data_IF_055498788059
#
_entry.id   IF_055498788059
#
_cell.length_a   1.000
_cell.length_b   1.000
_cell.length_c   1.000
_cell.angle_alpha   90.00
_cell.angle_beta   90.00
_cell.angle_gamma   90.00
#
_symmetry.space_group_name_H-M   'P 1'
#
loop_
_entity.id
_entity.type
_entity.pdbx_description
1 polymer ?
#
# COMPACT_ATOMS: atom_id res chain seq x y z
N UNK A 1 2.13 -35.41 23.17
CA UNK A 1 3.50 -34.14 23.48
C UNK A 1 2.75 -33.56 23.07
N UNK A 2 2.57 -31.84 22.80
CA UNK A 2 1.44 -30.71 21.76
C UNK A 2 3.32 -30.55 21.30
N UNK A 3 3.44 -30.83 19.86
CA UNK A 3 3.93 -29.88 18.84
C UNK A 3 4.65 -28.44 19.25
N UNK A 4 5.43 -28.13 19.56
CA UNK A 4 5.65 -26.55 19.46
C UNK A 4 5.21 -26.04 18.71
N UNK A 5 4.93 -24.84 18.45
CA UNK A 5 4.77 -23.67 17.33
C UNK A 5 5.52 -23.14 15.84
N UNK A 6 7.25 -23.99 15.97
CA UNK A 6 7.70 -23.97 15.52
C UNK A 6 7.84 -25.29 14.21
N UNK A 7 7.95 -26.08 15.05
CA UNK A 7 7.20 -27.84 14.76
C UNK A 7 6.38 -27.59 13.47
N UNK A 8 5.14 -26.80 14.34
CA UNK A 8 3.38 -26.96 13.18
C UNK A 8 4.11 -26.07 11.85
N UNK A 9 4.77 -24.87 12.22
CA UNK A 9 5.08 -24.31 11.08
C UNK A 9 5.70 -24.76 10.08
N UNK A 10 7.23 -25.30 10.10
CA UNK A 10 7.85 -26.10 9.13
C UNK A 10 7.23 -27.19 8.78
N UNK A 11 5.80 -28.01 9.44
CA UNK A 11 4.82 -29.06 8.74
C UNK A 11 4.11 -28.40 7.70
N UNK A 12 3.29 -27.08 8.31
CA UNK A 12 1.64 -26.78 7.42
C UNK A 12 1.65 -25.45 7.55
N UNK A 13 2.85 -24.65 7.10
CA UNK A 13 2.81 -23.47 6.60
C UNK A 13 4.22 -23.45 5.38
N UNK A 14 3.71 -22.60 4.21
CA UNK A 14 4.80 -23.01 3.59
C UNK A 14 5.85 -21.59 3.68
N UNK A 15 7.03 -22.30 2.85
CA UNK A 15 8.31 -21.84 3.81
C UNK A 15 8.24 -20.24 3.20
N UNK A 16 7.63 -19.37 2.56
CA UNK A 16 7.33 -17.83 2.10
C UNK A 16 8.60 -17.39 2.88
N UNK A 17 8.14 -17.26 4.14
CA UNK A 17 9.03 -16.78 5.26
C UNK A 17 9.63 -17.69 6.26
N UNK A 18 11.16 -17.13 7.25
CA UNK A 18 11.69 -17.76 8.24
C UNK A 18 11.56 -16.84 9.36
N UNK A 19 10.42 -17.20 10.53
CA UNK A 19 10.20 -16.73 11.24
C UNK A 19 10.68 -17.12 12.57
N UNK A 20 12.08 -16.36 13.25
CA UNK A 20 12.80 -16.29 14.38
C UNK A 20 12.22 -16.48 15.71
N UNK A 21 11.10 -15.89 16.48
CA UNK A 21 10.71 -16.02 17.64
C UNK A 21 9.11 -16.77 17.86
N UNK A 22 8.49 -17.22 18.54
CA UNK A 22 7.25 -17.25 18.67
C UNK A 22 6.57 -16.26 19.96
N UNK A 23 6.11 -15.12 19.48
CA UNK A 23 5.50 -13.70 20.23
C UNK A 23 4.15 -14.41 20.68
N UNK A 24 3.71 -14.13 21.95
CA UNK A 24 2.57 -14.43 22.48
C UNK A 24 1.71 -13.50 22.76
N UNK A 25 2.34 -12.39 23.33
CA UNK A 25 1.87 -11.25 23.80
C UNK A 25 2.75 -9.91 23.06
N UNK A 26 1.41 -8.63 22.92
CA UNK A 26 1.73 -7.29 22.57
C UNK A 26 1.22 -5.98 22.86
N UNK A 27 1.65 -5.11 23.73
CA UNK A 27 0.93 -4.52 24.37
C UNK A 27 1.46 -2.41 24.16
N UNK A 28 1.14 -2.09 23.65
CA UNK A 28 1.66 -0.33 23.58
C UNK A 28 2.86 -0.58 22.45
N UNK A 29 4.13 -0.42 22.67
CA UNK A 29 5.47 -1.04 21.90
C UNK A 29 6.38 -1.69 22.33
N UNK A 30 5.87 -2.93 23.52
CA UNK A 30 6.18 -3.99 23.70
C UNK A 30 5.54 -5.18 23.11
N UNK A 31 6.35 -6.00 23.18
CA UNK A 31 6.19 -7.99 22.82
C UNK A 31 6.76 -8.54 23.57
N UNK A 32 6.08 -9.97 23.90
CA UNK A 32 6.90 -10.85 24.71
C UNK A 32 6.58 -12.33 23.56
N UNK A 33 8.03 -12.79 23.76
CA UNK A 33 7.64 -14.42 23.22
C UNK A 33 7.42 -15.25 24.22
N UNK A 34 7.28 -16.68 23.82
CA UNK A 34 7.30 -17.83 24.50
C UNK A 34 7.46 -18.21 25.78
N UNK A 35 8.55 -17.27 25.99
CA UNK A 35 9.88 -18.20 26.81
C UNK A 35 9.71 -16.63 28.38
N UNK A 36 8.50 -15.67 27.84
CA UNK A 36 8.01 -14.54 28.62
C UNK A 36 9.05 -13.06 28.73
N UNK A 37 10.26 -13.38 27.81
CA UNK A 37 11.54 -12.30 27.53
C UNK A 37 10.74 -11.04 26.97
N UNK A 38 10.90 -10.02 27.28
CA UNK A 38 9.90 -8.53 26.15
C UNK A 38 11.07 -7.81 25.67
N UNK A 39 10.64 -7.30 24.13
CA UNK A 39 11.26 -6.75 23.69
C UNK A 39 10.37 -5.72 23.43
N UNK A 40 11.28 -4.65 23.23
CA UNK A 40 10.77 -3.28 22.05
C UNK A 40 10.71 -3.32 20.98
N UNK A 41 9.14 -3.53 20.05
CA UNK A 41 9.26 -4.00 18.87
C UNK A 41 9.11 -2.41 17.93
N UNK A 42 10.44 -1.95 16.91
CA UNK A 42 10.51 -1.58 16.33
C UNK A 42 10.46 -1.64 14.73
N UNK A 43 9.81 -2.93 14.71
CA UNK A 43 9.04 -3.04 13.30
C UNK A 43 8.36 -3.12 13.44
N UNK A 44 6.64 -2.82 13.97
CA UNK A 44 5.90 -2.61 13.84
C UNK A 44 4.92 -3.43 13.16
N UNK A 45 5.11 -4.52 12.90
CA UNK A 45 4.45 -5.84 12.03
C UNK A 45 5.23 -5.10 10.46
N UNK A 46 6.24 -4.28 10.27
CA UNK A 46 6.60 -3.75 9.00
C UNK A 46 5.64 -2.37 8.74
N UNK A 47 5.60 -1.39 10.03
CA UNK A 47 4.82 -0.54 9.62
C UNK A 47 3.29 -0.32 10.17
N UNK A 48 2.75 -1.32 10.39
CA UNK A 48 1.59 -1.89 10.74
C UNK A 48 0.71 -0.99 11.72
N UNK A 49 1.56 -1.34 12.93
CA UNK A 49 0.76 -0.92 14.39
C UNK A 49 1.05 0.42 14.74
N UNK A 50 0.33 1.29 13.85
CA UNK A 50 0.78 2.48 14.40
C UNK A 50 0.21 3.28 16.02
N UNK A 51 -0.62 2.68 16.27
CA UNK A 51 -1.45 2.75 17.72
C UNK A 51 -0.68 1.65 18.27
N UNK A 52 0.52 1.23 18.42
CA UNK A 52 0.68 -0.05 19.07
C UNK A 52 -0.16 -1.60 19.04
N UNK A 53 0.46 -2.01 19.81
CA UNK A 53 -0.47 -3.83 19.73
C UNK A 53 -1.82 -3.63 20.99
N UNK A 54 -2.46 -4.25 20.75
CA UNK A 54 -4.21 -4.51 21.34
C UNK A 54 -4.05 -2.87 22.40
N UNK A 55 -4.13 -2.12 21.07
CA UNK A 55 -4.62 -0.29 21.86
C UNK A 55 -6.11 -0.27 22.47
N UNK A 56 -6.59 0.04 23.73
CA UNK A 56 -7.77 -0.01 23.91
C UNK A 56 -8.60 0.17 23.11
N UNK A 57 -8.53 1.43 22.76
CA UNK A 57 -10.28 1.80 22.17
C UNK A 57 -10.52 1.10 21.02
N UNK A 58 -9.06 0.45 20.40
CA UNK A 58 -9.29 -0.42 19.04
C UNK A 58 -9.89 -1.61 19.45
N UNK A 59 -9.06 -2.25 20.11
CA UNK A 59 -9.96 -3.76 21.24
C UNK A 59 -11.65 -3.34 21.51
N UNK A 60 -12.17 -2.40 21.64
CA UNK A 60 -13.12 -1.85 22.41
C UNK A 60 -14.15 -1.96 20.87
N UNK A 61 -13.48 -0.94 20.17
CA UNK A 61 -14.59 -0.88 18.50
C UNK A 61 -14.52 -2.61 18.15
N UNK A 62 -13.44 -3.52 18.00
CA UNK A 62 -13.82 -4.36 17.33
C UNK A 62 -14.46 -5.20 18.10
N UNK A 63 -14.82 -5.39 19.51
CA UNK A 63 -15.44 -6.26 19.93
C UNK A 63 -16.63 -5.61 19.79
N UNK A 64 -17.00 -4.87 20.15
CA UNK A 64 -18.66 -3.96 20.03
C UNK A 64 -18.94 -4.17 19.04
N UNK A 65 -18.12 -4.12 17.40
CA UNK A 65 -18.61 -4.53 15.94
C UNK A 65 -19.06 -5.76 15.89
N UNK A 66 -17.92 -6.80 16.12
CA UNK A 66 -17.83 -8.30 16.21
C UNK A 66 -19.33 -8.78 16.62
N UNK A 67 -19.89 -8.03 17.27
CA UNK A 67 -21.56 -8.61 18.40
C UNK A 67 -22.38 -8.05 17.56
N UNK A 68 -22.28 -6.82 16.11
CA UNK A 68 -23.51 -6.33 15.96
C UNK A 68 -23.71 -6.74 14.30
N UNK A 69 -22.33 -6.52 13.65
CA UNK A 69 -22.52 -7.38 11.99
C UNK A 69 -20.76 -6.87 11.19
N UNK A 70 -20.57 -8.45 10.90
CA UNK A 70 -19.36 -9.17 10.46
C UNK A 70 -19.30 -8.34 9.09
N UNK A 71 -20.08 -8.87 8.48
CA UNK A 71 -20.06 -9.25 6.98
C UNK A 71 -21.44 -8.78 6.44
N UNK A 72 -21.86 -8.58 5.43
CA UNK A 72 -22.66 -7.88 4.61
C UNK A 72 -23.11 -7.88 3.23
N UNK A 73 -21.92 -8.10 2.66
CA UNK A 73 -21.70 -7.58 1.19
C UNK A 73 -21.79 -6.66 0.23
N UNK A 74 -21.56 -6.31 -0.84
CA UNK A 74 -21.52 -5.21 -1.16
C UNK A 74 -22.91 -4.74 -1.94
N UNK A 75 -23.91 -5.83 -1.54
CA UNK A 75 -25.24 -5.60 -1.92
C UNK A 75 -26.10 -5.03 -1.01
N UNK A 76 -26.17 -4.68 0.38
CA UNK A 76 -26.49 -4.03 0.92
C UNK A 76 -25.42 -2.61 1.55
N UNK A 77 -25.70 -1.34 2.19
CA UNK A 77 -24.95 -0.53 2.98
C UNK A 77 -25.14 -0.92 4.08
N UNK A 78 -23.78 -0.67 4.71
CA UNK A 78 -23.05 -0.55 6.20
C UNK A 78 -23.23 0.89 6.73
N UNK A 79 -22.93 1.60 8.07
CA UNK A 79 -22.57 2.05 8.26
C UNK A 79 -21.70 2.89 8.24
N UNK A 80 -20.34 1.97 8.57
CA UNK A 80 -19.13 2.40 8.72
C UNK A 80 -18.24 2.47 7.68
N UNK A 81 -18.34 1.81 6.25
CA UNK A 81 -17.79 2.16 5.48
C UNK A 81 -17.59 3.73 4.58
N UNK A 82 -18.93 4.04 4.59
CA UNK A 82 -19.17 5.25 3.76
C UNK A 82 -18.74 6.34 4.95
N UNK A 83 -19.02 6.07 5.96
CA UNK A 83 -18.05 6.95 7.20
C UNK A 83 -16.79 7.43 6.99
N UNK A 84 -16.12 5.51 6.64
CA UNK A 84 -14.65 5.77 6.71
C UNK A 84 -14.23 6.35 5.13
N UNK A 85 -14.68 6.05 3.88
CA UNK A 85 -14.73 7.10 2.93
C UNK A 85 -14.51 8.38 3.31
N UNK A 86 -15.71 8.88 3.75
CA UNK A 86 -16.19 10.40 3.47
C UNK A 86 -14.50 10.88 4.33
N UNK A 87 -13.97 10.55 6.12
CA UNK A 87 -12.77 10.81 6.28
C UNK A 87 -11.70 10.11 5.35
N UNK A 88 -11.61 9.44 4.55
CA UNK A 88 -10.10 9.23 3.63
C UNK A 88 -10.34 10.39 2.73
N UNK A 89 -11.10 10.44 2.17
CA UNK A 89 -11.89 11.39 1.15
C UNK A 89 -11.20 13.25 1.62
N UNK A 90 -11.84 13.26 2.84
CA UNK A 90 -11.54 14.72 3.34
C UNK A 90 -10.05 14.98 3.34
N UNK A 91 -9.49 13.88 4.05
CA UNK A 91 -8.50 14.47 4.32
C UNK A 91 -6.80 13.75 3.37
N UNK A 92 -7.22 13.37 2.33
CA UNK A 92 -6.73 13.10 0.78
C UNK A 92 -7.21 13.93 -0.52
N UNK A 93 -7.58 13.31 -1.15
CA UNK A 93 -7.89 13.68 -3.01
C UNK A 93 -9.49 14.40 -3.11
N UNK A 94 -9.97 13.60 -2.11
CA UNK A 94 -11.73 14.75 -2.34
C UNK A 94 -12.39 14.07 -2.91
N UNK A 95 -12.32 12.65 -3.79
CA UNK A 95 -12.98 12.09 -4.62
C UNK A 95 -13.26 10.46 -3.75
N UNK A 96 -13.41 9.79 -4.90
CA UNK A 96 -14.38 8.42 -3.81
C UNK A 96 -13.36 7.24 -3.55
N UNK A 97 -13.07 5.91 -2.53
CA UNK A 97 -12.82 5.37 -1.57
C UNK A 97 -12.85 3.61 -2.65
N UNK A 98 -11.77 3.24 -3.02
CA UNK A 98 -12.48 1.69 -2.90
C UNK A 98 -11.82 1.12 -2.07
N UNK A 99 -12.62 0.11 -0.90
CA UNK A 99 -11.75 -0.83 -0.10
C UNK A 99 -11.51 -2.60 -0.43
N UNK A 100 -10.69 -2.92 -0.29
CA UNK A 100 -10.12 -4.11 -0.22
C UNK A 100 -9.66 -4.84 0.62
N UNK A 101 -8.97 -6.20 1.13
CA UNK A 101 -8.57 -6.48 1.96
C UNK A 101 -6.40 -6.43 2.18
N UNK A 102 -6.34 -5.44 1.39
CA UNK A 102 -4.56 -5.71 1.45
C UNK A 102 -4.16 -4.53 0.61
N UNK A 103 -2.74 -4.16 0.54
CA UNK A 103 -2.74 -2.90 0.09
C UNK A 103 -1.88 -3.36 -1.41
N UNK A 104 -1.46 -5.07 -1.78
CA UNK A 104 -1.21 -5.43 -3.03
C UNK A 104 -3.02 -5.18 -3.58
N UNK A 105 -4.13 -5.54 -3.26
CA UNK A 105 -5.33 -5.10 -3.98
C UNK A 105 -5.64 -4.11 -4.09
N UNK A 106 -4.71 -3.13 -3.17
CA UNK A 106 -5.17 -1.16 -3.40
C UNK A 106 -4.60 -0.80 -4.60
N UNK A 107 -3.23 -1.34 -4.87
CA UNK A 107 -2.23 -0.99 -6.12
C UNK A 107 -2.74 -1.75 -7.34
N UNK A 108 -3.42 -2.97 -7.22
CA UNK A 108 -4.38 -3.71 -8.23
C UNK A 108 -5.06 -2.60 -9.10
N UNK A 109 -6.48 -2.26 -7.83
CA UNK A 109 -7.24 -1.47 -7.72
C UNK A 109 -6.38 -0.27 -8.77
N UNK A 110 -5.26 0.65 -8.19
CA UNK A 110 -4.73 1.85 -9.21
C UNK A 110 -4.28 1.60 -10.45
N UNK A 111 -3.59 0.04 -10.77
CA UNK A 111 -2.99 -0.37 -11.79
C UNK A 111 -4.65 -0.71 -12.87
N UNK A 112 -5.91 -1.34 -12.67
CA UNK A 112 -6.34 -1.54 -13.44
C UNK A 112 -7.47 -0.34 -13.60
N UNK A 113 -7.45 0.70 -12.79
CA UNK A 113 -8.25 2.21 -13.37
C UNK A 113 -7.08 2.77 -13.93
N UNK A 114 -5.91 2.91 -13.95
CA UNK A 114 -4.70 3.29 -15.13
C UNK A 114 -5.33 3.12 -16.64
N UNK A 115 -5.42 1.10 -16.56
CA UNK A 115 -5.64 0.77 -17.37
C UNK A 115 -6.96 1.16 -18.34
N UNK A 116 -8.19 1.16 -17.61
CA UNK A 116 -9.55 1.64 -18.07
C UNK A 116 -9.66 2.95 -18.22
N UNK A 117 -8.58 4.08 -17.04
CA UNK A 117 -8.56 5.15 -18.38
C UNK A 117 -7.91 5.89 -19.49
N UNK A 118 -6.82 5.16 -19.51
CA UNK A 118 -6.37 4.57 -21.16
C UNK A 118 -6.87 3.98 -21.95
N UNK A 119 -7.98 3.03 -21.94
CA UNK A 119 -8.12 1.93 -22.74
C UNK A 119 -8.70 3.01 -24.24
N UNK A 120 -9.37 4.09 -24.02
CA UNK A 120 -10.09 4.93 -25.02
C UNK A 120 -8.80 5.25 -26.22
N UNK A 121 -7.60 5.43 -25.92
CA UNK A 121 -6.51 5.97 -26.21
C UNK A 121 -5.59 4.54 -26.77
N UNK A 122 -5.67 3.18 -26.18
CA UNK A 122 -4.73 2.06 -26.02
C UNK A 122 -3.66 2.44 -25.14
N UNK A 123 -4.00 2.84 -24.22
CA UNK A 123 -2.53 3.63 -23.37
C UNK A 123 -2.62 2.88 -21.92
N UNK A 124 -1.83 1.72 -21.71
CA UNK A 124 -1.68 1.00 -20.98
C UNK A 124 -0.52 0.98 -19.75
N UNK A 125 0.76 1.31 -20.42
CA UNK A 125 1.81 1.09 -20.01
C UNK A 125 2.29 2.36 -18.21
N UNK A 126 2.45 1.41 -17.49
CA UNK A 126 2.55 2.04 -16.09
C UNK A 126 4.30 2.36 -15.82
N UNK A 127 4.54 3.27 -15.43
CA UNK A 127 6.32 3.31 -15.06
C UNK A 127 6.47 3.32 -13.79
N UNK A 128 7.13 2.39 -12.93
CA UNK A 128 7.42 2.45 -11.45
C UNK A 128 8.72 2.60 -11.51
N UNK A 129 9.62 2.51 -10.08
CA UNK A 129 10.76 2.86 -9.69
C UNK A 129 11.63 1.92 -9.67
N UNK A 130 13.01 1.82 -9.58
CA UNK A 130 13.81 0.74 -9.47
C UNK A 130 13.73 0.54 -7.54
N UNK A 131 13.89 -0.44 -7.37
CA UNK A 131 13.75 -1.02 -5.92
C UNK A 131 12.51 -0.51 -5.00
N UNK A 132 11.49 0.31 -5.86
CA UNK A 132 9.90 -0.18 -4.99
C UNK A 132 9.44 -1.43 -4.83
N UNK A 133 8.42 -1.39 -3.87
CA UNK A 133 8.33 -2.40 -3.30
C UNK A 133 5.94 -2.45 -3.43
N UNK A 134 5.23 -2.77 -3.98
CA UNK A 134 3.97 -2.59 -4.04
C UNK A 134 2.87 -3.57 -4.42
N UNK A 135 3.81 -5.03 -3.90
CA UNK A 135 3.18 -6.13 -3.29
C UNK A 135 3.59 -7.39 -3.81
N UNK A 136 2.62 -8.28 -3.93
CA UNK A 136 3.02 -9.99 -3.79
C UNK A 136 2.05 -10.36 -5.23
N UNK A 137 0.70 -9.69 -5.61
CA UNK A 137 -0.16 -10.32 -6.61
C UNK A 137 0.95 -10.13 -7.85
N UNK A 138 0.41 -10.96 -9.13
CA UNK A 138 1.20 -10.89 -10.50
C UNK A 138 1.65 -9.88 -11.01
N UNK A 139 0.48 -8.70 -10.86
CA UNK A 139 0.11 -7.33 -10.95
C UNK A 139 1.51 -6.72 -10.49
N UNK A 140 1.15 -6.55 -8.83
CA UNK A 140 1.83 -5.46 -8.08
C UNK A 140 3.46 -6.00 -7.71
N UNK A 141 2.99 -7.41 -7.69
CA UNK A 141 4.95 -8.29 -8.20
C UNK A 141 5.61 -7.64 -9.13
N UNK A 142 5.03 -7.07 -10.41
CA UNK A 142 6.12 -6.80 -11.87
C UNK A 142 5.63 -5.13 -11.60
N UNK A 143 4.94 -5.04 -10.93
CA UNK A 143 5.24 -3.17 -10.64
C UNK A 143 6.18 -3.04 -9.41
N UNK A 144 6.99 -4.07 -8.84
CA UNK A 144 8.06 -3.68 -8.19
C UNK A 144 8.94 -3.83 -8.33
N UNK A 145 9.78 -2.90 -8.41
CA UNK A 145 10.70 -3.03 -9.20
C UNK A 145 12.60 -3.63 -8.51
N UNK A 146 12.44 -4.66 -8.45
CA UNK A 146 13.52 -5.75 -7.33
C UNK A 146 13.39 -6.87 -7.95
N UNK A 147 14.28 -7.33 -9.12
CA UNK A 147 14.55 -8.47 -9.62
C UNK A 147 13.86 -9.87 -8.69
N UNK A 148 14.82 -9.61 -7.54
CA UNK A 148 14.56 -10.84 -6.16
C UNK A 148 13.15 -11.13 -6.50
N UNK A 149 12.00 -10.38 -6.13
CA UNK A 149 10.93 -10.80 -5.96
C UNK A 149 10.16 -11.29 -7.22
N UNK A 150 10.79 -11.01 -8.41
CA UNK A 150 10.57 -11.50 -9.67
C UNK A 150 10.45 -12.90 -10.03
N UNK A 151 11.87 -13.46 -9.76
CA UNK A 151 12.46 -14.57 -10.23
C UNK A 151 11.31 -15.64 -9.51
N UNK A 152 12.18 -16.55 -11.30
CA UNK A 152 11.02 -17.57 -11.08
C UNK A 152 9.53 -17.65 -11.20
N UNK A 153 9.07 -16.29 -11.77
CA UNK A 153 7.32 -15.94 -11.90
C UNK A 153 7.31 -15.36 -12.93
N UNK A 154 8.03 -15.81 -14.32
CA UNK A 154 7.85 -15.47 -15.54
C UNK A 154 7.38 -16.43 -16.10
N UNK A 155 5.71 -15.78 -17.41
CA UNK A 155 6.19 -14.41 -17.60
C UNK A 155 5.90 -13.48 -16.70
N UNK A 156 5.78 -12.38 -16.39
CA UNK A 156 5.60 -11.42 -15.63
C UNK A 156 4.36 -10.49 -16.59
N UNK A 157 3.57 -9.98 -15.80
CA UNK A 157 2.35 -8.70 -16.50
C UNK A 157 3.28 -7.84 -17.40
N UNK A 158 2.64 -7.60 -18.49
CA UNK A 158 2.99 -6.82 -19.66
C UNK A 158 2.88 -5.61 -19.33
N UNK A 159 3.35 -4.42 -19.41
CA UNK A 159 3.19 -2.91 -19.58
C UNK A 159 3.66 -2.53 -18.12
N UNK A 160 4.58 -2.75 -17.88
CA UNK A 160 5.46 -2.18 -16.90
C UNK A 160 6.66 -1.93 -17.48
N UNK A 161 7.44 -0.60 -17.07
CA UNK A 161 8.51 -0.14 -17.17
C UNK A 161 9.17 0.21 -16.29
N UNK A 162 10.68 0.62 -15.69
CA UNK A 162 11.07 1.20 -14.84
C UNK A 162 11.92 1.99 -14.91
N UNK A 163 12.10 2.99 -13.91
CA UNK A 163 12.83 4.33 -14.18
C UNK A 163 13.75 3.98 -12.44
N UNK A 164 14.62 4.98 -12.44
CA UNK A 164 15.46 5.31 -11.73
C UNK A 164 14.62 6.16 -10.35
N UNK A 165 14.74 5.62 -9.34
CA UNK A 165 13.89 6.51 -8.34
C UNK A 165 15.16 8.11 -8.17
N UNK A 166 14.45 9.13 -8.02
CA UNK A 166 14.69 10.63 -7.65
C UNK A 166 15.55 10.97 -9.08
N UNK A 167 15.02 10.46 -9.96
CA UNK A 167 15.78 10.59 -11.20
C UNK A 167 14.50 11.24 -12.34
N UNK A 168 14.48 12.38 -12.55
CA UNK A 168 13.15 12.81 -13.33
C UNK A 168 13.49 12.31 -14.70
N UNK A 169 15.14 12.42 -15.33
CA UNK A 169 15.05 12.12 -16.52
C UNK A 169 15.57 11.11 -17.17
N UNK A 170 15.23 9.85 -16.07
CA UNK A 170 14.85 8.24 -16.17
C UNK A 170 13.70 8.29 -16.54
N UNK A 171 12.85 9.22 -16.09
CA UNK A 171 11.26 8.71 -16.33
C UNK A 171 11.05 8.93 -17.25
N UNK A 172 11.47 10.67 -17.83
CA UNK A 172 11.39 11.33 -19.10
C UNK A 172 11.35 10.14 -20.25
N UNK A 173 12.96 9.65 -20.28
CA UNK A 173 12.99 8.45 -21.10
C UNK A 173 12.19 7.44 -21.12
N UNK A 174 11.42 6.90 -19.88
CA UNK A 174 10.87 5.52 -19.72
C UNK A 174 9.55 5.79 -20.71
N UNK A 175 8.96 7.04 -20.91
CA UNK A 175 7.56 7.22 -21.32
C UNK A 175 7.29 6.95 -23.12
N UNK A 176 6.56 5.70 -22.99
CA UNK A 176 6.37 5.69 -24.49
C UNK A 176 5.05 6.64 -24.82
N UNK A 177 4.64 6.17 -26.29
CA UNK A 177 3.29 6.57 -26.41
C UNK A 177 1.99 5.66 -25.70
N UNK A 178 2.38 4.59 -25.14
CA UNK A 178 1.51 3.60 -24.52
C UNK A 178 1.59 3.71 -23.10
N UNK A 179 2.46 4.94 -22.36
CA UNK A 179 2.19 5.10 -20.59
C UNK A 179 0.89 6.08 -20.38
N UNK A 180 0.60 5.20 -19.56
CA UNK A 180 -0.83 6.02 -18.97
C UNK A 180 -0.64 6.32 -17.40
N UNK A 181 0.24 6.11 -16.74
CA UNK A 181 0.25 6.55 -15.21
C UNK A 181 2.15 6.44 -14.98
N UNK A 182 2.24 6.87 -13.77
CA UNK A 182 3.38 6.65 -13.00
C UNK A 182 2.84 6.30 -11.18
N UNK A 183 3.48 5.18 -11.32
CA UNK A 183 2.86 4.48 -9.51
C UNK A 183 4.55 4.53 -9.02
N UNK A 184 4.86 5.71 -8.00
CA UNK A 184 5.62 5.52 -6.79
C UNK A 184 5.32 5.66 -5.33
N UNK A 185 6.43 5.47 -4.49
CA UNK A 185 6.47 5.59 -3.23
C UNK A 185 6.77 7.09 -3.21
N UNK A 186 6.26 7.74 -1.82
CA UNK A 186 6.97 8.85 -1.80
C UNK A 186 8.04 9.40 -0.48
N UNK A 187 8.34 7.61 0.27
CA UNK A 187 9.07 7.44 0.41
C UNK A 187 9.13 5.55 0.66
N UNK A 188 10.63 5.08 -0.67
CA UNK A 188 10.61 4.20 -0.77
C UNK A 188 11.07 3.09 0.79
N UNK A 189 9.70 2.31 1.05
CA UNK A 189 9.96 1.73 2.37
C UNK A 189 11.33 0.59 2.21
N UNK A 190 10.70 -0.65 1.24
CA UNK A 190 11.27 -1.54 1.30
C UNK A 190 12.55 -1.29 0.18
N UNK A 191 12.83 -0.30 0.00
CA UNK A 191 13.96 0.25 -0.98
C UNK A 191 14.85 0.47 -0.43
N UNK A 192 14.88 0.77 1.33
CA UNK A 192 15.96 1.14 2.29
C UNK A 192 15.58 2.10 3.01
N UNK A 193 14.54 2.70 3.04
CA UNK A 193 13.73 3.86 3.73
C UNK A 193 14.34 5.04 2.95
N UNK A 194 13.99 5.32 1.57
CA UNK A 194 14.36 6.69 0.91
C UNK A 194 13.79 7.23 0.91
N UNK A 195 13.80 8.55 1.22
CA UNK A 195 12.91 10.03 0.58
C UNK A 195 12.83 9.61 -0.69
N UNK A 196 11.57 10.50 -1.28
CA UNK A 196 11.86 11.15 -2.35
C UNK A 196 12.09 12.97 -2.46
N UNK A 197 12.91 13.38 -3.17
CA UNK A 197 13.23 14.80 -3.15
C UNK A 197 11.72 15.52 -3.64
N UNK A 198 11.99 17.19 -3.04
CA UNK A 198 11.05 17.99 -3.41
C UNK A 198 11.32 18.17 -5.04
N UNK A 199 12.39 18.25 -5.40
CA UNK A 199 12.50 18.71 -6.36
C UNK A 199 12.24 17.29 -7.69
N UNK A 200 12.11 16.39 -7.41
CA UNK A 200 11.57 15.19 -8.22
C UNK A 200 10.65 15.07 -8.26
N UNK A 201 9.69 15.32 -6.90
CA UNK A 201 7.76 14.89 -7.30
C UNK A 201 7.66 15.94 -7.81
N UNK A 202 8.23 17.07 -7.11
CA UNK A 202 7.58 18.63 -8.35
C UNK A 202 7.58 18.32 -9.99
N UNK A 203 8.74 17.61 -10.03
CA UNK A 203 9.19 17.76 -11.51
C UNK A 203 8.30 16.34 -11.72
N UNK A 204 7.83 15.33 -10.85
CA UNK A 204 7.12 14.01 -11.42
C UNK A 204 6.16 14.39 -11.27
N UNK A 205 4.79 15.32 -10.90
CA UNK A 205 3.68 15.97 -11.27
C UNK A 205 3.21 16.89 -12.38
N UNK A 206 4.47 18.26 -12.49
CA UNK A 206 4.24 18.84 -13.88
C UNK A 206 4.55 17.79 -15.13
N UNK A 207 5.45 16.90 -15.18
CA UNK A 207 5.98 15.88 -16.33
C UNK A 207 4.71 15.01 -16.57
N UNK A 208 4.14 14.99 -15.65
CA UNK A 208 2.92 13.54 -15.63
C UNK A 208 1.56 14.43 -15.65
N UNK A 209 1.10 15.99 -16.00
CA UNK A 209 0.33 17.01 -15.96
C UNK A 209 0.42 17.00 -17.58
N UNK A 210 2.15 17.94 -17.65
CA UNK A 210 2.26 17.86 -19.55
C UNK A 210 1.99 17.03 -20.75
N UNK A 211 2.21 15.53 -20.00
CA UNK A 211 1.94 14.84 -20.89
C UNK A 211 0.49 13.98 -20.79
N UNK A 212 -0.64 14.81 -20.17
CA UNK A 212 -1.55 13.58 -19.54
C UNK A 212 -1.54 12.28 -18.77
N UNK A 213 -0.97 11.91 -18.11
CA UNK A 213 -0.06 10.93 -17.40
C UNK A 213 -1.04 11.04 -16.13
N UNK A 214 -1.34 9.47 -15.33
CA UNK A 214 -1.80 9.85 -13.90
C UNK A 214 -0.32 9.54 -13.53
N UNK A 215 -0.88 10.15 -11.82
CA UNK A 215 0.49 9.84 -11.11
C UNK A 215 -0.57 9.35 -9.84
N UNK A 216 0.06 8.42 -9.60
CA UNK A 216 -0.29 7.80 -8.10
C UNK A 216 0.87 7.34 -7.12
N UNK A 217 0.32 7.46 -6.02
CA UNK A 217 1.54 7.13 -4.52
C UNK A 217 1.14 5.52 -3.90
N UNK A 218 1.60 5.04 -3.83
CA UNK A 218 1.82 3.87 -2.97
C UNK A 218 2.07 4.35 -1.70
N UNK A 219 0.94 4.95 -0.79
CA UNK A 219 1.02 4.82 0.59
C UNK A 219 0.45 4.32 1.78
N UNK A 220 1.17 2.77 0.92
CA UNK A 220 0.32 1.61 1.98
C UNK A 220 1.27 1.31 2.89
N UNK A 221 2.71 2.18 3.33
CA UNK A 221 3.75 2.59 3.98
C UNK A 221 3.55 3.72 4.95
N UNK A 222 3.39 4.47 4.00
CA UNK A 222 4.16 5.90 4.39
C UNK A 222 2.45 6.83 4.88
N UNK A 223 1.29 6.28 4.39
CA UNK A 223 -0.10 6.87 4.96
C UNK A 223 -0.43 6.70 6.46
N UNK A 224 -1.47 7.39 6.94
CA UNK A 224 -2.59 6.98 7.79
C UNK A 224 -1.12 7.68 9.10
N UNK A 225 -0.22 8.46 9.14
CA UNK A 225 -0.15 9.63 10.38
C UNK A 225 1.85 8.74 10.11
N UNK A 226 1.92 8.12 9.46
CA UNK A 226 3.32 7.31 9.60
C UNK A 226 4.65 8.35 9.16
N UNK A 227 4.12 9.25 8.92
CA UNK A 227 5.09 10.48 8.66
C UNK A 227 5.03 11.58 9.39
N UNK A 228 4.08 11.79 10.07
CA UNK A 228 3.43 12.99 10.81
C UNK A 228 2.75 13.79 10.19
N UNK A 229 2.11 13.27 8.96
CA UNK A 229 1.24 13.90 8.37
C UNK A 229 -0.01 12.59 7.90
N UNK A 230 -1.23 13.00 7.36
CA UNK A 230 -1.92 11.67 7.41
C UNK A 230 -1.41 11.13 6.00
N UNK A 231 -1.26 11.42 5.12
CA UNK A 231 -0.03 10.83 3.70
C UNK A 231 1.05 11.50 3.54
N UNK A 232 1.93 10.67 3.05
CA UNK A 232 3.65 11.18 3.38
C UNK A 232 3.77 11.92 1.78
N UNK A 233 2.79 12.13 0.36
CA UNK A 233 2.87 12.89 -0.32
C UNK A 233 2.72 14.41 -0.17
N UNK A 234 2.02 14.60 1.21
CA UNK A 234 1.36 15.90 1.90
C UNK A 234 2.85 16.71 2.51
N UNK A 235 3.68 16.33 2.51
CA UNK A 235 4.78 16.76 2.74
C UNK A 235 5.64 17.45 1.99
N UNK A 236 5.28 16.98 0.76
CA UNK A 236 5.46 17.86 -0.59
C UNK A 236 5.02 18.66 -1.31
N UNK A 237 3.56 19.30 -0.69
CA UNK A 237 2.92 20.25 -1.78
C UNK A 237 1.95 19.74 -2.90
N UNK A 238 2.48 18.41 -3.24
CA UNK A 238 1.64 18.23 -4.43
C UNK A 238 0.16 16.89 -4.31
N UNK A 239 -0.38 17.04 -5.48
CA UNK A 239 -1.43 16.33 -5.19
C UNK A 239 -1.39 15.42 -6.28
N UNK A 240 -1.57 14.01 -6.50
CA UNK A 240 -1.49 13.24 -6.91
C UNK A 240 -2.86 12.45 -7.50
N UNK A 241 -3.45 11.85 -8.45
CA UNK A 241 -4.67 11.24 -8.78
C UNK A 241 -5.27 10.03 -8.76
N UNK A 242 -4.13 9.68 -7.55
CA UNK A 242 -4.65 8.12 -6.51
C UNK A 242 -3.52 7.85 -5.79
N UNK A 243 -4.28 7.27 -4.28
CA UNK A 243 -3.84 6.57 -3.54
C UNK A 243 -3.71 5.52 -3.33
N UNK A 244 -2.89 4.75 -2.86
CA UNK A 244 -3.14 3.35 -2.29
C UNK A 244 -2.94 3.30 -0.46
N UNK A 245 -3.71 2.34 0.03
CA UNK A 245 -3.36 2.38 1.63
C UNK A 245 -3.18 1.08 2.31
N UNK A 246 -2.76 0.75 3.11
CA UNK A 246 -3.35 -0.25 4.32
C UNK A 246 -2.83 -0.14 5.25
N UNK A 247 -2.31 -0.99 5.73
CA UNK A 247 -1.26 -1.46 7.06
C UNK A 247 -2.06 -0.43 8.28
N UNK A 248 -1.43 0.28 7.52
CA UNK A 248 -1.86 1.30 9.76
C UNK A 248 -3.75 1.68 9.52
N UNK A 249 -3.84 2.18 8.19
CA UNK A 249 -5.33 1.85 8.46
C UNK A 249 -6.40 0.71 8.97
N UNK A 250 -5.61 -0.32 9.62
CA UNK A 250 -6.33 -1.14 10.15
C UNK A 250 -5.73 -1.63 11.22
N UNK A 251 -4.14 -0.82 11.17
CA UNK A 251 -3.12 -1.12 12.71
C UNK A 251 -3.33 -2.59 13.10
N UNK A 252 -3.02 -3.63 12.19
CA UNK A 252 -2.98 -5.32 12.60
C UNK A 252 -4.13 -5.69 12.10
N UNK A 253 -5.78 -5.41 11.33
CA UNK A 253 -6.25 -5.80 10.72
C UNK A 253 -6.24 -5.56 8.99
N UNK A 254 -6.58 -6.99 8.39
CA UNK A 254 -6.72 -7.10 7.40
C UNK A 254 -7.78 -5.74 6.46
N UNK A 255 -7.09 -4.73 5.79
CA UNK A 255 -7.57 -4.02 5.39
C UNK A 255 -6.77 -3.15 3.93
N UNK A 256 -7.38 -2.91 2.76
CA UNK A 256 -6.98 -2.19 1.95
C UNK A 256 -7.86 -0.77 1.67
N UNK A 257 -7.32 0.18 1.16
CA UNK A 257 -8.14 0.73 0.38
C UNK A 257 -7.38 1.88 -1.00
N UNK A 258 -8.13 2.06 -2.29
CA UNK A 258 -7.35 3.16 -3.10
C UNK A 258 -8.47 4.49 -2.86
N UNK A 259 -7.71 5.80 -3.12
CA UNK A 259 -8.75 6.94 -2.83
C UNK A 259 -8.39 7.37 -4.31
N UNK A 260 -8.83 8.35 -5.17
CA UNK A 260 -8.87 9.18 -6.28
C UNK A 260 -9.47 10.80 -6.23
N UNK A 261 -8.68 10.90 -7.12
CA UNK A 261 -9.50 12.73 -7.47
C UNK A 261 -11.10 12.23 -7.60
N UNK A 262 -11.77 13.27 -7.89
CA UNK A 262 -12.80 13.54 -8.41
C UNK A 262 -13.52 13.04 -9.57
N UNK A 263 -12.46 13.76 -10.77
CA UNK A 263 -12.31 13.43 -11.78
C UNK A 263 -11.96 11.63 -12.32
N UNK A 264 -11.69 10.89 -11.52
CA UNK A 264 -11.63 9.65 -11.47
C UNK A 264 -12.40 9.06 -11.35
N UNK A 265 -13.21 9.38 -9.87
CA UNK A 265 -14.07 8.86 -8.93
C UNK A 265 -15.11 7.74 -9.87
N UNK A 266 -15.27 8.00 -11.20
CA UNK A 266 -16.55 7.63 -12.19
C UNK A 266 -16.01 6.99 -13.54
N UNK A 267 -14.51 6.55 -13.58
CA UNK A 267 -13.57 5.75 -14.41
C UNK A 267 -14.38 4.11 -14.57
#
# INVERSE_FOLDING_TARGET
MHSSPAELFANYVMPTYAPGLTLVRGAGVNVWDSAGKEYLDFTAGIAVCNTGHCHPAIRAALADQAGKLIHCSNLFYNELQPRLAQKISQLSLGGKVFFCNSGAEANECLIKLARKWGSATGRHEIITMKNSFHGRTLATMTATGQTKYQNGFAPLVPGFVYAEFNNLDSVRAAITPATVAVLCEAIQGEGGILPATLEFLTGLRELCTAKNLLLFFDEVQTGIGRTGQWFGYQHFGIRPDGISMAKALGTGFPIGAAAVTPELSNV
#
